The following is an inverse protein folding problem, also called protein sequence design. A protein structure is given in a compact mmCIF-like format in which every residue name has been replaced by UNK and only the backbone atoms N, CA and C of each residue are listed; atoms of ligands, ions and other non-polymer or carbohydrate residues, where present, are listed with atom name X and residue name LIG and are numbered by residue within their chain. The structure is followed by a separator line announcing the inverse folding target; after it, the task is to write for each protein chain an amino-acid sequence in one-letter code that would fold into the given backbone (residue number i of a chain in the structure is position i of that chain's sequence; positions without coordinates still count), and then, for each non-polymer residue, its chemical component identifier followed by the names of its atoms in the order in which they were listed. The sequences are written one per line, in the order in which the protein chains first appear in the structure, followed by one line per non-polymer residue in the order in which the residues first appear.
data_IF_803945058606
#
_entry.id   IF_803945058606
#
_cell.length_a   1.000
_cell.length_b   1.000
_cell.length_c   1.000
_cell.angle_alpha   90.00
_cell.angle_beta   90.00
_cell.angle_gamma   90.00
#
_symmetry.space_group_name_H-M   'P 1'
#
loop_
_entity.id
_entity.type
_entity.pdbx_description
1 polymer ?
#
# COMPACT_ATOMS: atom_id res chain seq x y z
N UNK A 1 -11.47 16.13 0.65
CA UNK A 1 -11.97 15.36 0.56
C UNK A 1 -12.35 15.07 0.52
N UNK A 2 -12.71 14.86 1.48
CA UNK A 2 -13.04 14.38 1.39
C UNK A 2 -14.04 13.86 1.63
N UNK A 3 -13.46 13.53 1.75
CA UNK A 3 -14.41 12.74 1.82
C UNK A 3 -15.59 12.83 2.43
N UNK A 4 -16.03 12.44 2.54
CA UNK A 4 -17.43 12.39 3.19
C UNK A 4 -17.57 11.45 4.31
N UNK A 5 -17.74 11.30 4.95
CA UNK A 5 -17.94 10.64 6.33
C UNK A 5 -18.78 9.69 5.77
N UNK A 6 -19.76 9.14 4.78
CA UNK A 6 -20.35 7.92 4.38
C UNK A 6 -20.06 6.72 3.84
N UNK A 7 -18.60 7.28 3.13
CA UNK A 7 -17.53 6.45 2.44
C UNK A 7 -16.05 6.38 3.06
N UNK A 8 -16.14 6.44 4.32
CA UNK A 8 -14.99 6.11 5.31
C UNK A 8 -14.89 4.92 5.84
N UNK A 9 -14.40 3.85 4.74
CA UNK A 9 -13.70 2.82 5.17
C UNK A 9 -12.05 2.40 5.72
N UNK A 10 -12.69 1.82 6.71
CA UNK A 10 -11.70 1.67 8.09
C UNK A 10 -10.08 1.09 6.73
N UNK A 11 -9.19 1.24 7.29
CA UNK A 11 -7.95 0.69 5.98
C UNK A 11 -7.66 -0.57 5.91
N UNK A 12 -8.20 -1.34 7.14
CA UNK A 12 -8.11 -3.17 7.38
C UNK A 12 -9.05 -3.83 6.28
N UNK A 13 -10.71 -2.57 5.40
CA UNK A 13 -11.38 -3.09 4.53
C UNK A 13 -11.42 -2.83 3.14
N UNK A 14 -10.03 -1.62 3.18
CA UNK A 14 -9.37 -1.31 1.85
C UNK A 14 -8.50 -2.46 0.98
N UNK A 15 -8.98 -2.82 -0.22
CA UNK A 15 -8.29 -3.48 -0.83
C UNK A 15 -6.90 -2.25 -1.25
N UNK A 16 -7.43 -1.09 -2.01
CA UNK A 16 -6.02 -0.82 -2.57
C UNK A 16 -6.27 0.59 -1.82
N UNK A 17 -4.73 0.62 -0.74
CA UNK A 17 -4.04 1.73 0.05
C UNK A 17 -3.07 2.69 -0.65
N UNK A 18 -2.85 4.06 -0.49
CA UNK A 18 -1.75 5.23 -0.52
C UNK A 18 -0.49 4.49 0.28
N UNK A 19 0.13 4.84 -0.77
CA UNK A 19 1.04 4.72 0.49
C UNK A 19 1.34 5.34 1.89
N UNK A 20 0.77 6.64 2.23
CA UNK A 20 0.48 6.65 3.88
C UNK A 20 -0.28 5.67 4.26
N UNK A 21 -1.54 5.07 3.77
CA UNK A 21 -1.93 4.30 4.58
C UNK A 21 -1.09 2.52 4.67
N UNK A 22 -0.82 2.41 3.69
CA UNK A 22 -0.41 1.19 3.87
C UNK A 22 1.24 1.41 4.92
N UNK A 23 1.38 2.37 4.65
CA UNK A 23 2.77 2.57 6.09
C UNK A 23 2.05 2.40 7.28
N UNK A 24 1.51 2.91 7.64
CA UNK A 24 0.61 2.82 8.94
C UNK A 24 0.23 1.37 9.43
N UNK A 25 -0.58 0.62 8.40
CA UNK A 25 -0.97 -0.28 8.28
C UNK A 25 -0.04 -1.93 8.57
N UNK A 26 1.03 -1.43 7.70
CA UNK A 26 2.04 -2.64 7.33
C UNK A 26 3.17 -2.07 8.68
N UNK A 27 3.21 -1.08 9.27
CA UNK A 27 4.25 -0.63 10.28
C UNK A 27 5.57 -0.33 9.06
N UNK A 28 5.67 0.15 8.01
CA UNK A 28 6.50 0.68 6.78
C UNK A 28 6.67 1.61 6.93
N UNK A 29 7.97 1.96 6.87
CA UNK A 29 8.03 3.63 6.76
C UNK A 29 7.58 4.23 5.03
N UNK A 30 6.89 5.37 5.20
CA UNK A 30 6.38 5.82 4.01
C UNK A 30 7.73 5.72 2.41
N UNK A 31 9.12 6.21 2.92
CA UNK A 31 10.16 6.18 1.92
C UNK A 31 10.67 4.90 1.80
N UNK A 32 10.37 3.39 3.12
CA UNK A 32 10.73 2.44 2.04
C UNK A 32 9.87 1.86 1.31
N UNK A 33 8.48 2.24 1.86
CA UNK A 33 7.33 1.68 0.49
C UNK A 33 7.80 2.37 -0.63
N UNK A 34 8.06 3.72 -0.65
CA UNK A 34 7.87 4.36 -1.91
C UNK A 34 8.86 3.26 -2.83
N UNK A 35 9.80 3.54 -2.23
CA UNK A 35 11.41 2.61 -2.44
C UNK A 35 11.06 1.37 -3.13
N UNK A 36 10.47 0.59 -2.73
CA UNK A 36 9.77 -0.99 -2.63
C UNK A 36 9.29 -0.89 -3.84
N UNK A 37 8.00 0.28 -4.27
CA UNK A 37 7.23 0.23 -5.39
C UNK A 37 7.94 1.16 -6.82
N UNK A 38 9.18 2.02 -6.79
CA UNK A 38 9.96 2.30 -7.85
C UNK A 38 10.75 1.00 -8.00
N UNK A 39 11.30 -0.08 -6.87
CA UNK A 39 12.15 -0.46 -7.39
C UNK A 39 11.68 -1.87 -7.72
N UNK A 40 10.44 -2.04 -7.79
CA UNK A 40 9.77 -2.97 -8.16
C UNK A 40 8.11 -2.85 -9.14
N UNK A 41 8.42 -1.70 -9.84
CA UNK A 41 7.14 -1.09 -10.63
C UNK A 41 6.20 -2.12 -10.84
N UNK A 42 6.90 -3.39 -11.30
CA UNK A 42 5.82 -4.66 -12.01
C UNK A 42 5.47 -5.92 -11.07
N UNK A 43 5.57 -5.33 -9.75
CA UNK A 43 5.31 -6.34 -8.81
C UNK A 43 3.98 -6.48 -8.54
N UNK A 44 2.95 -7.65 -8.24
CA UNK A 44 1.49 -8.11 -8.43
C UNK A 44 1.20 -7.03 -7.01
N UNK A 45 1.78 -6.68 -6.53
CA UNK A 45 0.74 -6.03 -5.32
C UNK A 45 1.20 -4.45 -5.32
N UNK A 46 1.66 -3.93 -6.24
CA UNK A 46 1.88 -2.58 -6.47
C UNK A 46 0.13 -1.92 -7.61
N UNK A 47 0.09 -1.00 -7.77
CA UNK A 47 -0.80 -0.40 -8.65
C UNK A 47 -0.71 0.87 -8.99
N UNK A 48 -0.23 1.29 -10.47
CA UNK A 48 0.34 2.95 -10.75
C UNK A 48 -1.30 3.47 -10.75
N UNK A 49 -1.58 4.56 -10.29
CA UNK A 49 -2.87 5.69 -10.65
C UNK A 49 -2.06 6.58 -11.23
N UNK A 50 -1.70 6.79 -12.62
CA UNK A 50 -1.11 7.69 -13.39
C UNK A 50 0.36 7.15 -12.91
N UNK A 51 1.39 8.43 -12.27
CA UNK A 51 2.78 8.32 -11.56
C UNK A 51 2.76 8.14 -10.09
N UNK A 52 1.48 8.15 -9.39
CA UNK A 52 1.34 7.47 -7.77
C UNK A 52 1.34 5.98 -7.92
N UNK A 53 1.81 5.52 -6.83
CA UNK A 53 2.03 3.98 -6.51
C UNK A 53 0.78 4.05 -5.54
N UNK A 54 0.21 2.92 -5.81
CA UNK A 54 -1.02 2.74 -4.58
C UNK A 54 -0.71 0.89 -4.40
N UNK A 55 -0.94 0.33 -3.32
CA UNK A 55 -0.58 -0.90 -2.32
C UNK A 55 -1.79 -1.82 -2.23
N UNK A 56 -1.60 -2.73 -3.14
CA UNK A 56 -2.75 -4.20 -3.12
C UNK A 56 -2.43 -5.09 -1.76
N UNK A 57 -3.53 -4.39 -0.83
CA UNK A 57 -2.93 -4.62 0.20
C UNK A 57 -2.89 -6.33 0.74
N UNK A 58 -3.79 -6.91 0.13
CA UNK A 58 -3.92 -8.53 0.49
C UNK A 58 -2.52 -8.79 -0.49
N UNK A 59 -2.31 -8.80 -1.59
CA UNK A 59 -1.16 -8.94 -2.61
C UNK A 59 0.22 -8.33 -1.60
N UNK A 60 -0.37 -7.48 -1.07
CA UNK A 60 1.48 -7.20 -0.16
C UNK A 60 1.79 -7.85 0.84
N UNK A 61 0.59 -7.81 1.81
CA UNK A 61 0.23 -9.33 2.97
C UNK A 61 1.20 -10.26 2.32
N UNK A 62 0.33 -11.24 1.57
CA UNK A 62 1.54 -12.17 0.74
C UNK A 62 2.80 -12.13 0.80
N UNK A 63 3.55 -10.99 0.33
CA UNK A 63 4.63 -10.86 0.15
C UNK A 63 5.57 -10.64 1.31
N UNK A 64 4.95 -9.48 2.01
CA UNK A 64 5.80 -9.13 3.46
C UNK A 64 5.63 -10.73 4.44
N UNK A 65 4.58 -11.79 3.99
CA UNK A 65 4.78 -13.14 4.69
C UNK A 65 5.41 -13.96 4.32
N UNK A 66 6.47 -13.88 3.52
CA UNK A 66 7.70 -14.49 3.18
C UNK A 66 9.35 -14.05 3.28
N UNK A 67 9.20 -12.61 3.96
CA UNK A 67 10.38 -11.69 4.06
C UNK A 67 10.46 -12.37 6.12
N UNK A 68 11.60 -12.61 6.13
CA UNK A 68 12.22 -12.26 7.34
C UNK A 68 12.14 -10.93 8.02
N UNK A 69 12.38 -9.70 6.80
CA UNK A 69 13.12 -8.28 7.37
C UNK A 69 12.49 -7.73 6.29
N UNK A 70 12.77 -6.35 6.33
CA UNK A 70 12.39 -4.82 4.99
C UNK A 70 12.90 -4.36 5.34
#
# INVERSE_FOLDING_TARGET
METNGKFNIPIWEKYILNIEEAAEYFKIGVHKLRNLANDFPDADWVLWNGNRAQIKRKLFENYIDKLNYI
#
